data_IF_741349185244
#
_entry.id   IF_741349185244
#
_cell.length_a   1.000
_cell.length_b   1.000
_cell.length_c   1.000
_cell.angle_alpha   90.00
_cell.angle_beta   90.00
_cell.angle_gamma   90.00
#
_symmetry.space_group_name_H-M   'P 1'
#
loop_
_entity.id
_entity.type
_entity.pdbx_description
1 polymer ?
#
# COMPACT_ATOMS: atom_id res chain seq x y z
N UNK A 1 -9.45 11.58 3.17
CA UNK A 1 -8.02 12.25 3.39
C UNK A 1 -7.55 11.73 4.69
N UNK A 2 -6.20 11.28 4.52
CA UNK A 2 -5.69 11.10 5.89
C UNK A 2 -5.15 12.15 7.29
N UNK A 3 -5.77 12.32 8.17
CA UNK A 3 -6.02 12.67 9.61
C UNK A 3 -4.38 12.57 10.15
N UNK A 4 -3.88 13.50 11.00
CA UNK A 4 -2.28 13.78 11.62
C UNK A 4 -2.53 12.65 12.46
N UNK A 5 -3.38 12.05 13.17
CA UNK A 5 -3.15 11.09 14.28
C UNK A 5 -2.89 9.53 13.56
N UNK A 6 -3.54 9.55 12.17
CA UNK A 6 -3.82 8.56 11.14
C UNK A 6 -2.32 8.13 10.94
N UNK A 7 -2.15 6.54 10.36
CA UNK A 7 -0.77 6.37 9.85
C UNK A 7 -0.89 5.66 8.62
N UNK A 8 0.23 5.97 7.97
CA UNK A 8 0.19 5.03 6.18
C UNK A 8 1.77 4.61 6.62
N UNK A 9 1.06 2.81 5.79
CA UNK A 9 2.37 2.48 5.69
C UNK A 9 2.93 2.34 3.99
N UNK A 10 4.10 2.80 3.98
CA UNK A 10 4.74 2.80 2.71
C UNK A 10 5.86 2.11 2.18
N UNK A 11 6.59 2.12 1.46
CA UNK A 11 7.98 1.21 1.03
C UNK A 11 8.38 2.06 0.93
N UNK A 12 8.36 3.80 1.36
CA UNK A 12 8.96 4.94 1.10
C UNK A 12 8.60 5.92 2.49
N UNK A 13 8.40 5.56 3.69
CA UNK A 13 7.62 6.03 5.00
C UNK A 13 8.39 7.61 5.17
N UNK A 14 9.83 7.92 4.82
CA UNK A 14 10.36 9.16 4.90
C UNK A 14 9.69 10.30 3.95
N UNK A 15 9.38 9.40 2.79
CA UNK A 15 8.64 10.83 1.28
C UNK A 15 7.83 11.44 1.95
N UNK A 16 6.48 9.94 2.47
CA UNK A 16 5.45 10.38 3.03
C UNK A 16 5.38 11.42 4.44
N UNK A 17 6.64 11.17 5.11
CA UNK A 17 6.75 11.90 6.59
C UNK A 17 7.27 13.40 6.12
N UNK A 18 7.86 13.42 5.44
CA UNK A 18 8.40 14.84 4.65
C UNK A 18 7.46 15.86 3.62
N UNK A 19 7.07 14.85 2.45
CA UNK A 19 5.87 15.51 1.51
C UNK A 19 4.89 15.60 1.96
N UNK A 20 3.95 14.82 2.83
CA UNK A 20 2.14 14.61 2.98
C UNK A 20 2.18 15.43 4.22
N UNK A 21 3.15 15.35 5.45
CA UNK A 21 3.32 15.84 6.96
C UNK A 21 2.34 14.80 7.68
N UNK A 22 2.32 13.21 6.90
CA UNK A 22 1.84 12.16 7.91
C UNK A 22 2.87 11.56 8.61
N UNK A 23 2.25 10.82 9.62
CA UNK A 23 2.93 9.40 10.26
C UNK A 23 2.85 7.94 9.41
N UNK A 24 4.29 7.88 9.22
CA UNK A 24 4.57 6.82 8.35
C UNK A 24 5.39 5.80 8.82
N UNK A 25 4.88 4.42 8.55
CA UNK A 25 5.87 3.11 8.83
C UNK A 25 5.88 2.31 7.82
N UNK A 26 7.28 1.70 7.78
CA UNK A 26 7.72 0.75 6.38
C UNK A 26 6.51 -0.14 6.53
N UNK A 27 6.95 -0.74 5.41
CA UNK A 27 6.05 -1.69 4.81
C UNK A 27 6.74 -3.03 4.96
N UNK A 28 5.84 -3.94 6.32
CA UNK A 28 6.65 -5.06 6.63
C UNK A 28 6.58 -6.34 5.67
N UNK A 29 7.79 -6.95 5.55
CA UNK A 29 7.99 -8.07 5.00
C UNK A 29 6.95 -9.44 4.93
N UNK A 30 6.18 -9.24 5.75
CA UNK A 30 4.85 -10.22 6.68
C UNK A 30 3.51 -9.87 6.84
N UNK A 31 2.64 -10.50 6.06
CA UNK A 31 1.18 -10.21 6.79
C UNK A 31 0.71 -9.66 8.27
N UNK A 32 1.55 -11.09 8.44
CA UNK A 32 1.20 -11.63 10.23
C UNK A 32 1.80 -9.88 11.08
N UNK A 33 3.04 -9.16 10.58
CA UNK A 33 3.48 -8.34 10.84
C UNK A 33 2.94 -6.91 10.71
N UNK A 34 2.49 -6.80 9.58
CA UNK A 34 1.57 -6.00 9.46
C UNK A 34 -0.18 -5.54 10.32
N UNK A 35 -0.38 -7.29 10.54
CA UNK A 35 -1.68 -7.33 11.36
C UNK A 35 -1.17 -6.74 12.84
N UNK A 36 -0.37 -6.84 13.16
CA UNK A 36 0.27 -6.60 14.49
C UNK A 36 0.41 -5.57 14.69
N UNK A 37 0.86 -4.57 13.50
CA UNK A 37 1.21 -3.15 13.84
C UNK A 37 0.36 -2.70 13.44
N UNK A 38 -0.63 -2.91 13.00
CA UNK A 38 -2.52 -2.64 12.62
C UNK A 38 -3.05 -2.32 14.25
N UNK A 39 -2.74 -3.78 14.98
CA UNK A 39 -2.95 -4.04 16.30
C UNK A 39 -2.72 -3.00 17.55
N UNK A 40 -1.57 -2.72 16.96
CA UNK A 40 -0.81 -1.67 18.23
C UNK A 40 -1.38 -0.10 18.12
N UNK A 41 -1.38 -0.04 16.54
CA UNK A 41 -1.64 1.53 16.08
C UNK A 41 -2.89 1.67 16.64
N UNK A 42 -3.95 1.01 16.37
CA UNK A 42 -5.30 1.03 16.64
C UNK A 42 -5.34 1.25 18.62
N UNK A 43 -4.71 0.46 18.89
CA UNK A 43 -4.18 0.15 20.79
C UNK A 43 -3.67 1.77 21.14
N UNK A 44 -3.30 2.50 20.10
CA UNK A 44 -2.46 3.50 20.31
C UNK A 44 -3.28 4.71 19.98
N UNK A 45 -4.61 4.70 19.52
CA UNK A 45 -5.18 5.48 19.25
C UNK A 45 -4.72 6.22 17.65
N UNK A 46 -3.96 5.43 17.55
CA UNK A 46 -3.51 6.40 16.01
C UNK A 46 -3.50 5.05 14.84
N UNK A 47 -4.63 5.05 14.39
CA UNK A 47 -4.78 3.83 13.05
C UNK A 47 -3.98 3.86 12.07
N UNK A 48 -4.06 2.77 11.21
CA UNK A 48 -3.44 2.67 10.01
C UNK A 48 -4.73 2.94 9.25
N UNK A 49 -4.59 3.99 7.95
CA UNK A 49 -5.86 4.06 7.30
C UNK A 49 -5.38 3.81 6.02
N UNK A 50 -4.42 3.88 5.44
CA UNK A 50 -4.03 3.52 4.09
C UNK A 50 -2.59 2.85 4.10
N UNK A 51 -2.14 2.25 2.66
CA UNK A 51 -1.22 1.84 2.48
C UNK A 51 -0.93 2.76 0.91
N UNK A 52 0.74 3.25 1.05
CA UNK A 52 1.36 4.00 -0.35
C UNK A 52 2.35 3.09 -0.71
N UNK A 53 2.08 2.94 -2.07
CA UNK A 53 3.36 2.28 -3.07
C UNK A 53 3.99 2.83 -3.92
N UNK A 54 4.93 3.44 -3.63
CA UNK A 54 5.60 4.38 -4.74
C UNK A 54 6.48 3.59 -5.84
N UNK A 55 6.65 4.38 -6.83
CA UNK A 55 7.32 3.86 -8.05
C UNK A 55 8.64 3.63 -7.64
N UNK A 56 9.46 3.71 -6.70
CA UNK A 56 10.63 3.10 -6.37
C UNK A 56 11.13 2.18 -5.86
N UNK A 57 9.44 1.52 -5.28
CA UNK A 57 9.82 -0.09 -5.00
C UNK A 57 9.99 -1.06 -5.82
N UNK A 58 9.39 -0.32 -7.44
CA UNK A 58 9.19 -1.50 -8.72
C UNK A 58 10.05 -1.28 -10.00
N UNK A 59 10.52 -0.04 -9.69
CA UNK A 59 10.80 0.78 -11.18
C UNK A 59 11.47 0.15 -12.06
N UNK A 60 13.27 -0.26 -11.88
CA UNK A 60 14.18 -0.86 -12.88
C UNK A 60 14.06 -2.49 -12.22
N UNK A 61 14.06 -2.79 -10.96
CA UNK A 61 13.79 -4.01 -10.74
C UNK A 61 13.04 -5.32 -11.04
N UNK A 62 13.80 -6.66 -11.56
CA UNK A 62 13.28 -7.65 -11.22
C UNK A 62 12.19 -8.22 -10.41
N UNK A 63 11.09 -8.86 -10.83
CA UNK A 63 10.06 -9.30 -9.85
C UNK A 63 11.09 -10.28 -9.10
N UNK A 64 12.11 -10.91 -8.85
CA UNK A 64 12.90 -11.54 -8.16
C UNK A 64 13.85 -11.22 -7.38
N UNK A 65 14.04 -9.62 -7.20
CA UNK A 65 14.46 -9.03 -6.48
C UNK A 65 13.31 -7.83 -5.59
N UNK A 66 11.87 -7.98 -6.17
CA UNK A 66 10.82 -7.23 -5.47
C UNK A 66 10.52 -8.50 -4.58
N UNK A 67 10.48 -9.93 -4.74
CA UNK A 67 10.42 -10.59 -4.14
C UNK A 67 11.13 -10.73 -2.76
N UNK A 68 12.99 -10.77 -3.15
CA UNK A 68 13.64 -10.67 -2.21
C UNK A 68 13.39 -9.30 -1.13
N UNK A 69 13.05 -7.96 -1.46
CA UNK A 69 13.15 -7.05 -0.98
C UNK A 69 11.67 -6.85 -0.18
N UNK A 70 10.78 -7.47 -0.40
CA UNK A 70 9.20 -7.19 0.08
C UNK A 70 8.32 -8.37 0.48
N UNK A 71 9.00 -9.77 0.27
CA UNK A 71 8.53 -10.76 0.85
C UNK A 71 6.90 -11.00 0.40
N UNK A 72 6.33 -11.35 1.08
CA UNK A 72 4.86 -11.66 1.13
C UNK A 72 4.25 -10.46 0.17
N UNK A 73 4.26 -9.00 0.51
CA UNK A 73 4.01 -7.81 -0.10
C UNK A 73 4.30 -8.03 -1.76
N UNK A 74 4.91 -8.83 -2.25
CA UNK A 74 5.29 -8.58 -3.49
C UNK A 74 4.02 -8.48 -4.50
N UNK A 75 3.41 -9.42 -4.12
CA UNK A 75 1.85 -9.10 -5.01
C UNK A 75 1.25 -7.54 -5.15
N UNK A 76 1.51 -6.96 -3.67
CA UNK A 76 0.90 -5.65 -3.44
C UNK A 76 1.83 -4.55 -4.52
N UNK A 77 3.23 -4.99 -4.16
CA UNK A 77 4.08 -3.59 -4.98
C UNK A 77 4.10 -3.96 -6.59
N UNK A 78 3.57 -4.70 -7.09
CA UNK A 78 3.47 -5.71 -8.55
C UNK A 78 2.02 -4.80 -9.40
N UNK A 79 1.02 -4.49 -8.05
CA UNK A 79 -0.33 -4.68 -8.46
C UNK A 79 -0.55 -3.45 -9.59
N UNK A 80 -0.50 -2.60 -9.03
CA UNK A 80 -0.21 -1.34 -10.09
C UNK A 80 0.53 -1.60 -11.44
N UNK A 81 1.60 -2.22 -11.70
CA UNK A 81 1.38 -2.46 -13.38
C UNK A 81 1.21 -3.66 -13.59
N UNK A 82 0.40 -4.38 -12.80
CA UNK A 82 -0.46 -5.71 -13.56
C UNK A 82 -1.68 -5.18 -13.66
N UNK A 83 -2.31 -4.14 -12.75
CA UNK A 83 -3.31 -3.49 -13.44
C UNK A 83 -4.14 -2.85 -14.66
N UNK A 84 -2.52 -2.10 -14.60
CA UNK A 84 -2.26 -1.00 -15.93
C UNK A 84 -1.69 -1.78 -16.95
N UNK A 85 -1.24 -3.36 -17.16
CA UNK A 85 -1.30 -3.83 -18.14
C UNK A 85 -2.26 -5.07 -18.39
N UNK A 86 -3.48 -4.72 -17.95
CA UNK A 86 -4.50 -5.67 -18.29
C UNK A 86 -6.27 -4.74 -18.56
N UNK A 87 -5.35 -3.37 -18.78
CA UNK A 87 -6.73 -2.59 -19.16
C UNK A 87 -7.27 -3.33 -20.25
N UNK A 88 -8.36 -3.07 -20.66
CA UNK A 88 -9.63 -1.91 -19.94
C UNK A 88 -10.62 -2.54 -18.24
N UNK A 89 -10.12 -3.48 -18.24
CA UNK A 89 -11.08 -4.25 -17.34
C UNK A 89 -9.60 -4.17 -16.20
N UNK A 90 -8.68 -3.70 -16.12
CA UNK A 90 -7.94 -4.28 -14.56
C UNK A 90 -8.09 -5.26 -13.82
N UNK A 91 -6.83 -6.01 -13.61
CA UNK A 91 -6.39 -7.14 -12.62
C UNK A 91 -5.94 -6.76 -11.57
N UNK A 92 -6.34 -6.77 -10.46
CA UNK A 92 -5.50 -6.45 -9.30
C UNK A 92 -4.32 -7.74 -8.64
N UNK A 93 -3.71 -7.89 -8.18
CA UNK A 93 -3.34 -9.28 -7.84
C UNK A 93 -3.21 -9.25 -6.03
N UNK A 94 -3.43 -7.92 -5.54
CA UNK A 94 -3.39 -7.51 -4.26
C UNK A 94 -4.60 -8.40 -3.93
N UNK A 95 -5.87 -8.09 -4.35
CA UNK A 95 -6.62 -9.48 -4.23
C UNK A 95 -7.00 -10.53 -4.40
N UNK A 96 -6.04 -10.93 -4.65
CA UNK A 96 -5.94 -12.45 -5.14
C UNK A 96 -4.50 -13.73 -4.76
N UNK A 97 -3.76 -12.55 -4.25
CA UNK A 97 -2.48 -13.17 -2.74
C UNK A 97 -3.22 -13.80 -1.92
N UNK A 98 -3.78 -15.26 -1.31
CA UNK A 98 -4.40 -15.54 -0.06
C UNK A 98 -3.16 -15.06 1.03
N UNK A 99 -2.71 -14.78 1.05
CA UNK A 99 -1.16 -14.08 1.68
C UNK A 99 -2.00 -12.53 2.25
N UNK A 100 -2.49 -11.91 1.60
CA UNK A 100 -2.92 -10.47 2.03
C UNK A 100 -4.58 -10.37 1.42
N UNK A 101 -5.08 -11.53 1.03
CA UNK A 101 -6.73 -11.29 1.24
C UNK A 101 -7.32 -10.34 1.91
N UNK A 102 -6.85 -10.85 3.32
CA UNK A 102 -7.49 -10.29 5.10
C UNK A 102 -6.93 -8.14 4.94
N UNK A 103 -6.25 -8.44 4.33
CA UNK A 103 -5.31 -7.03 4.03
C UNK A 103 -5.74 -6.08 2.81
N UNK A 104 -5.99 -6.95 1.80
CA UNK A 104 -6.87 -5.99 0.46
C UNK A 104 -8.18 -6.21 0.87
N UNK A 105 -8.89 -6.98 1.60
CA UNK A 105 -10.36 -6.47 1.96
C UNK A 105 -10.47 -5.15 2.56
N UNK A 106 -9.44 -5.16 3.41
CA UNK A 106 -9.56 -3.79 4.55
C UNK A 106 -8.99 -2.67 3.43
N UNK A 107 -8.29 -2.93 2.55
CA UNK A 107 -7.88 -1.44 1.93
C UNK A 107 -8.34 -1.48 0.40
N UNK A 108 -9.49 -1.95 0.33
CA UNK A 108 -9.77 -2.09 -0.76
C UNK A 108 -9.89 -0.86 -2.36
N UNK A 109 -9.91 0.79 -1.29
CA UNK A 109 -9.92 2.04 -2.11
C UNK A 109 -9.14 2.08 -2.52
N UNK A 110 -9.13 2.22 -3.61
CA UNK A 110 -7.33 2.52 -5.02
C UNK A 110 -7.93 4.01 -5.63
N UNK A 111 -6.58 4.72 -5.24
CA UNK A 111 -6.31 5.87 -5.84
C UNK A 111 -4.86 6.00 -6.54
N UNK A 112 -5.02 5.91 -8.15
CA UNK A 112 -3.67 6.54 -8.80
C UNK A 112 -3.33 7.53 -8.23
N UNK A 113 -2.28 7.87 -7.96
CA UNK A 113 -1.32 9.23 -7.37
C UNK A 113 -0.97 9.40 -8.88
N UNK A 114 -0.13 9.08 -9.47
CA UNK A 114 1.22 9.40 -10.68
C UNK A 114 0.76 7.96 -11.70
N UNK A 115 -0.52 8.12 -12.12
CA UNK A 115 -0.54 6.52 -12.99
C UNK A 115 -0.42 5.35 -12.05
N UNK A 116 -0.08 4.42 -12.43
CA UNK A 116 -0.20 2.53 -11.84
C UNK A 116 1.08 2.93 -10.92
N UNK A 117 2.02 3.79 -10.90
CA UNK A 117 3.26 3.63 -10.70
C UNK A 117 3.55 4.37 -9.46
N UNK A 118 2.37 4.70 -8.94
CA UNK A 118 2.22 4.95 -7.68
C UNK A 118 0.84 5.20 -7.23
N UNK A 119 0.35 4.56 -5.93
CA UNK A 119 -0.87 3.50 -5.74
C UNK A 119 -1.25 3.74 -4.38
N UNK A 120 -2.18 4.70 -4.05
CA UNK A 120 -2.48 4.06 -2.56
C UNK A 120 -3.53 3.16 -2.24
N UNK A 121 -3.96 2.87 -1.51
CA UNK A 121 -5.30 2.12 -0.90
C UNK A 121 -5.21 2.18 0.25
N UNK A 122 -6.46 2.48 0.46
CA UNK A 122 -7.17 2.99 1.85
C UNK A 122 -8.47 1.92 2.61
N UNK A 123 -8.51 1.82 3.35
CA UNK A 123 -9.56 1.73 4.37
C UNK A 123 -10.85 2.09 4.18
N UNK A 124 -10.95 3.45 3.58
CA UNK A 124 -12.29 4.37 3.46
C UNK A 124 -12.31 5.19 2.09
N UNK A 125 -13.40 4.95 1.75
CA UNK A 125 -14.24 5.63 0.09
C UNK A 125 -13.08 6.74 -0.10
N UNK A 126 -12.21 6.71 -1.25
CA UNK A 126 -11.76 8.02 -1.96
C UNK A 126 -12.32 9.55 -1.70
N UNK A 127 -12.67 10.31 -1.73
CA UNK A 127 -13.30 11.47 -1.85
C UNK A 127 -12.44 11.81 -3.23
N UNK A 128 -13.21 12.12 -4.32
CA UNK A 128 -13.09 12.24 -5.73
C UNK A 128 -12.92 13.92 -5.35
N UNK A 129 -11.37 14.32 -5.76
CA UNK A 129 -10.94 15.43 -5.94
C UNK A 129 -11.65 16.92 -6.40
N UNK A 130 -12.78 17.19 -6.04
CA UNK A 130 -13.68 18.43 -7.36
C UNK A 130 -12.09 19.03 -7.68
#
# INVERSE_FOLDING_TARGET
MVKKDQIIISDQPWAVAWYADRTSIWLPKKAKNFEELENVAANLKTPVVGILITPSSHGFRSISQISQLYGEFTSLIIDGRAYQSTMPQGVTLFDKDAKLVSIASKYRYRASILGMDMVYYSNQPLRAVE
#
